data_IF_045179537412
#
_entry.id   IF_045179537412
#
_cell.length_a   1.000
_cell.length_b   1.000
_cell.length_c   1.000
_cell.angle_alpha   90.00
_cell.angle_beta   90.00
_cell.angle_gamma   90.00
#
_symmetry.space_group_name_H-M   'P 1'
#
loop_
_entity.id
_entity.type
_entity.pdbx_description
1 polymer ?
#
# COMPACT_ATOMS: atom_id res chain seq x y z
N UNK A 1 -21.92 -17.44 -24.17
CA UNK A 1 -21.94 -15.99 -23.57
C UNK A 1 -20.93 -16.07 -22.06
N UNK A 2 -19.78 -15.56 -21.97
CA UNK A 2 -19.09 -14.72 -20.81
C UNK A 2 -17.71 -15.28 -20.57
N UNK A 3 -17.08 -14.10 -22.01
CA UNK A 3 -15.90 -13.97 -21.51
C UNK A 3 -15.87 -12.70 -19.84
N UNK A 4 -15.04 -12.89 -19.31
CA UNK A 4 -15.11 -12.11 -18.06
C UNK A 4 -13.75 -11.49 -18.72
N UNK A 5 -13.25 -10.72 -19.85
CA UNK A 5 -11.87 -9.92 -19.82
C UNK A 5 -12.85 -8.25 -19.72
N UNK A 6 -11.98 -8.21 -18.20
CA UNK A 6 -11.81 -7.16 -17.82
C UNK A 6 -10.72 -7.52 -16.48
N UNK A 7 -9.83 -6.78 -16.12
CA UNK A 7 -9.16 -5.35 -16.12
C UNK A 7 -7.50 -4.95 -16.20
N UNK A 8 -7.25 -4.66 -17.42
CA UNK A 8 -5.47 -5.04 -17.53
C UNK A 8 -4.97 -3.78 -17.52
N UNK A 9 -5.45 -2.87 -16.07
CA UNK A 9 -5.36 -1.39 -16.35
C UNK A 9 -4.77 -0.82 -14.95
N UNK A 10 -4.30 -1.93 -13.81
CA UNK A 10 -3.31 -1.71 -12.78
C UNK A 10 -1.69 -1.43 -13.82
N UNK A 11 -1.16 -0.04 -13.74
CA UNK A 11 0.08 -0.06 -14.16
C UNK A 11 0.98 -1.17 -12.81
N UNK A 12 1.03 -2.09 -13.19
CA UNK A 12 1.49 -2.94 -11.98
C UNK A 12 2.87 -2.75 -12.47
N UNK A 13 3.49 -1.82 -11.78
CA UNK A 13 5.24 -1.32 -11.93
C UNK A 13 5.88 -2.02 -11.19
N UNK A 14 7.03 -2.97 -11.77
CA UNK A 14 7.50 -4.22 -10.73
C UNK A 14 9.16 -3.71 -10.68
N UNK A 15 9.07 -3.41 -9.06
CA UNK A 15 10.16 -2.55 -8.11
C UNK A 15 11.00 -4.23 -7.92
N UNK A 16 12.14 -3.54 -8.62
CA UNK A 16 13.40 -5.05 -8.09
C UNK A 16 14.12 -4.60 -7.07
N UNK A 17 13.53 -5.21 -5.70
CA UNK A 17 14.58 -4.95 -4.46
C UNK A 17 15.14 -6.79 -4.61
N UNK A 18 16.62 -6.38 -4.96
CA UNK A 18 17.47 -8.17 -5.08
C UNK A 18 16.97 -8.56 -6.21
N UNK A 19 16.64 -10.23 -6.46
CA UNK A 19 16.35 -10.72 -7.00
C UNK A 19 14.93 -11.24 -7.42
N UNK A 20 14.08 -10.40 -6.67
CA UNK A 20 12.64 -10.89 -7.34
C UNK A 20 11.91 -9.89 -7.41
N UNK A 21 10.54 -9.98 -8.27
CA UNK A 21 9.67 -8.55 -8.46
C UNK A 21 8.58 -8.53 -7.02
N UNK A 22 8.64 -7.02 -6.70
CA UNK A 22 7.36 -7.16 -6.15
C UNK A 22 6.38 -6.13 -6.90
N UNK A 23 4.99 -6.52 -6.98
CA UNK A 23 3.92 -5.48 -7.57
C UNK A 23 3.47 -4.61 -6.45
N UNK A 24 3.97 -3.21 -6.78
CA UNK A 24 3.17 -2.13 -6.34
C UNK A 24 2.25 -1.56 -7.14
N UNK A 25 0.99 -0.67 -6.41
CA UNK A 25 0.27 0.00 -7.19
C UNK A 25 0.59 1.39 -6.86
N UNK A 26 0.83 2.25 -8.02
CA UNK A 26 0.37 3.52 -7.85
C UNK A 26 -0.74 4.05 -7.79
N UNK A 27 -0.32 5.01 -7.02
CA UNK A 27 -1.75 6.06 -7.24
C UNK A 27 -1.58 7.33 -6.82
N UNK A 28 -2.44 8.28 -7.89
CA UNK A 28 -1.90 9.28 -8.57
C UNK A 28 -3.33 10.23 -8.36
N UNK A 29 -4.62 9.51 -8.22
CA UNK A 29 -5.67 10.00 -8.36
C UNK A 29 -7.05 9.27 -7.30
N UNK A 30 -7.90 10.30 -6.75
CA UNK A 30 -9.00 9.67 -6.13
C UNK A 30 -9.81 8.40 -6.56
N UNK A 31 -9.71 8.17 -7.91
CA UNK A 31 -9.97 7.13 -8.61
C UNK A 31 -9.86 5.95 -8.64
N UNK A 32 -8.02 5.95 -8.44
CA UNK A 32 -7.40 5.03 -8.13
C UNK A 32 -7.49 4.52 -6.87
N UNK A 33 -7.40 5.45 -5.88
CA UNK A 33 -7.45 5.33 -4.36
C UNK A 33 -8.95 4.20 -4.25
N UNK A 34 -10.10 4.72 -4.87
CA UNK A 34 -11.58 3.74 -4.91
C UNK A 34 -11.17 2.47 -5.33
N UNK A 35 -10.19 2.32 -6.18
CA UNK A 35 -9.62 0.92 -7.25
C UNK A 35 -9.40 0.07 -6.11
N UNK A 36 -8.85 0.84 -4.87
CA UNK A 36 -7.43 0.32 -4.60
C UNK A 36 -8.60 -0.37 -3.24
N UNK A 37 -9.14 0.89 -2.68
CA UNK A 37 -10.78 0.35 -1.26
C UNK A 37 -11.18 -0.77 -2.01
N UNK A 38 -12.23 -0.88 -3.31
CA UNK A 38 -12.33 -2.17 -3.62
C UNK A 38 -11.60 -3.12 -3.81
N UNK A 39 -10.48 -3.15 -4.13
CA UNK A 39 -9.26 -4.51 -4.29
C UNK A 39 -9.47 -5.20 -2.87
N UNK A 40 -9.53 -4.36 -2.14
CA UNK A 40 -9.20 -4.84 -0.62
C UNK A 40 -10.04 -5.63 0.07
N UNK A 41 -11.21 -5.53 -0.55
CA UNK A 41 -12.56 -7.02 -0.68
C UNK A 41 -11.85 -8.24 -0.74
N UNK A 42 -11.00 -8.65 -1.54
CA UNK A 42 -10.71 -9.58 -2.08
C UNK A 42 -9.05 -10.02 -1.62
N UNK A 43 -8.21 -8.59 -1.03
CA UNK A 43 -6.90 -9.10 -0.66
C UNK A 43 -6.86 -7.79 -0.36
N UNK A 44 -5.68 -7.49 1.23
CA UNK A 44 -5.79 -6.80 2.18
C UNK A 44 -4.77 -5.78 0.97
N UNK A 45 -4.68 -4.30 1.40
CA UNK A 45 -4.35 -3.25 0.87
C UNK A 45 -3.67 -2.01 1.89
N UNK A 46 -2.54 -2.45 1.76
CA UNK A 46 -1.83 -1.54 3.01
C UNK A 46 -1.40 -0.64 1.56
N UNK A 47 -1.30 0.76 2.30
CA UNK A 47 -1.35 2.24 1.51
C UNK A 47 -0.37 2.76 2.03
N UNK A 48 1.04 2.94 1.69
CA UNK A 48 2.42 3.67 1.79
C UNK A 48 2.21 5.21 1.09
N UNK A 49 1.48 6.22 2.00
CA UNK A 49 2.28 7.70 2.12
C UNK A 49 3.57 7.96 2.21
N UNK A 50 4.32 8.72 0.73
CA UNK A 50 5.48 9.09 1.04
C UNK A 50 5.56 10.19 0.18
N UNK A 51 7.04 10.67 0.37
CA UNK A 51 7.64 11.99 -0.62
C UNK A 51 9.03 11.92 -0.55
N UNK A 52 9.59 12.16 -1.70
CA UNK A 52 11.31 12.01 -1.93
C UNK A 52 12.16 12.57 -0.72
N UNK A 53 11.60 14.08 -0.33
CA UNK A 53 12.71 14.55 0.56
C UNK A 53 12.03 14.53 1.81
N UNK A 54 11.70 12.83 2.44
CA UNK A 54 10.84 12.42 3.56
C UNK A 54 12.58 11.33 3.85
N UNK A 55 13.19 12.26 4.80
CA UNK A 55 14.12 11.17 5.28
C UNK A 55 13.79 9.89 5.84
N UNK A 56 12.68 9.98 7.19
CA UNK A 56 12.38 8.94 7.68
C UNK A 56 11.61 8.19 6.22
N UNK A 57 11.19 8.18 5.71
CA UNK A 57 10.87 7.44 4.47
C UNK A 57 11.61 6.47 3.81
N UNK A 58 13.31 6.88 3.66
CA UNK A 58 14.37 6.17 3.15
C UNK A 58 14.24 4.24 4.05
N UNK A 59 14.27 4.81 4.73
CA UNK A 59 14.30 3.62 6.17
C UNK A 59 13.04 2.70 5.99
N UNK A 60 12.04 3.37 6.00
CA UNK A 60 10.70 2.36 6.25
C UNK A 60 10.17 2.03 4.56
N UNK A 61 10.54 2.26 3.42
CA UNK A 61 10.10 1.99 2.64
C UNK A 61 10.48 0.95 1.89
N UNK A 62 12.01 0.40 2.34
CA UNK A 62 12.64 -0.74 2.08
C UNK A 62 12.23 -2.05 2.93
N UNK A 63 12.04 -1.18 4.14
CA UNK A 63 11.43 -2.49 5.09
C UNK A 63 9.92 -2.84 5.21
N UNK A 64 9.00 -2.24 4.54
CA UNK A 64 7.50 -2.32 4.03
C UNK A 64 7.53 -3.09 2.40
N UNK A 65 8.38 -3.17 1.36
CA UNK A 65 8.53 -3.89 0.21
C UNK A 65 9.15 -5.12 0.89
N UNK A 66 10.53 -5.26 1.61
CA UNK A 66 10.69 -6.80 2.12
C UNK A 66 9.78 -7.24 3.36
N UNK A 67 9.05 -6.77 3.93
CA UNK A 67 7.85 -6.99 4.45
C UNK A 67 6.80 -8.16 3.65
N UNK A 68 6.36 -7.07 3.10
CA UNK A 68 5.23 -7.26 2.31
C UNK A 68 5.18 -8.29 0.86
N UNK A 69 6.65 -8.88 0.52
CA UNK A 69 7.43 -9.63 -0.35
C UNK A 69 7.11 -11.35 0.68
N UNK A 70 7.63 -11.00 1.61
CA UNK A 70 8.23 -12.29 2.64
C UNK A 70 6.19 -12.44 2.99
N UNK A 71 5.36 -11.96 2.52
CA UNK A 71 3.39 -12.04 2.99
C UNK A 71 3.17 -12.83 1.45
N UNK A 72 4.40 -13.18 0.13
CA UNK A 72 4.02 -14.12 -0.65
C UNK A 72 2.85 -13.58 -1.56
N UNK A 73 2.68 -12.37 -1.55
CA UNK A 73 1.34 -11.98 -2.17
C UNK A 73 -0.24 -12.22 -1.82
N UNK A 74 0.11 -12.52 -0.14
CA UNK A 74 -1.36 -12.18 0.95
C UNK A 74 -1.50 -10.45 0.52
N UNK A 75 -0.72 -9.60 0.58
CA UNK A 75 -0.67 -8.48 1.07
C UNK A 75 -0.37 -7.42 -0.85
N UNK A 76 -0.94 -6.03 -0.48
CA UNK A 76 -0.78 -5.42 -1.77
C UNK A 76 -0.13 -4.03 -1.35
N UNK A 77 1.20 -3.63 -1.78
CA UNK A 77 1.50 -2.61 -1.66
C UNK A 77 1.32 -1.32 -2.48
N UNK A 78 0.57 -0.75 -2.11
CA UNK A 78 0.26 0.68 -2.57
C UNK A 78 0.96 1.78 -2.22
N UNK A 79 1.34 2.29 -3.15
CA UNK A 79 2.37 3.78 -2.75
C UNK A 79 2.03 4.90 -3.24
N UNK A 80 1.86 5.92 -2.37
CA UNK A 80 1.24 7.94 -2.79
C UNK A 80 2.03 8.01 -2.14
N UNK A 81 2.65 8.98 -3.43
CA UNK A 81 3.42 10.57 -3.66
C UNK A 81 2.66 11.79 -3.23
N UNK A 82 2.80 12.20 -1.78
CA UNK A 82 1.62 13.23 -1.70
C UNK A 82 1.88 14.44 -2.50
N UNK A 83 3.28 14.49 -2.90
CA UNK A 83 3.25 15.84 -3.65
C UNK A 83 2.66 15.46 -4.96
N UNK A 84 2.67 13.89 -5.40
CA UNK A 84 2.05 13.31 -6.50
C UNK A 84 0.68 13.66 -6.75
N UNK A 85 -0.47 13.60 -5.57
CA UNK A 85 -1.26 13.15 -5.45
C UNK A 85 -1.97 13.95 -4.19
N UNK A 86 -1.84 15.30 -4.55
CA UNK A 86 -1.96 16.03 -3.68
C UNK A 86 -3.71 15.55 -2.68
N UNK A 87 -4.66 15.58 -3.83
CA UNK A 87 -5.85 15.32 -3.73
C UNK A 87 -6.22 14.06 -2.68
N UNK A 88 -5.40 12.96 -3.30
CA UNK A 88 -5.41 11.93 -2.46
C UNK A 88 -4.76 12.04 -0.91
N UNK A 89 -3.84 12.49 -0.99
CA UNK A 89 -3.26 12.67 0.42
C UNK A 89 -4.38 13.39 1.45
N UNK A 90 -4.97 14.73 0.76
CA UNK A 90 -5.69 15.38 1.26
C UNK A 90 -6.78 14.54 1.89
N UNK A 91 -7.76 13.70 0.47
CA UNK A 91 -8.57 12.79 1.11
C UNK A 91 -8.58 11.34 2.24
N UNK A 92 -7.63 11.17 2.15
CA UNK A 92 -6.79 10.35 3.27
C UNK A 92 -6.31 11.02 4.66
N UNK A 93 -6.86 11.92 4.54
CA UNK A 93 -6.44 12.90 5.71
C UNK A 93 -4.76 12.71 6.20
N UNK A 94 -3.40 12.84 5.61
CA UNK A 94 -2.61 12.85 5.65
C UNK A 94 -1.96 13.76 5.87
N UNK A 95 -1.52 14.36 6.97
CA UNK A 95 -0.50 15.25 7.54
C UNK A 95 1.03 15.36 7.92
N UNK A 96 0.95 14.07 7.78
CA UNK A 96 2.88 13.53 7.94
C UNK A 96 3.23 12.55 7.09
N UNK A 97 4.23 12.40 6.34
CA UNK A 97 5.09 11.09 5.79
C UNK A 97 6.05 10.74 6.56
N UNK A 98 6.05 9.58 7.16
CA UNK A 98 5.23 8.36 6.39
C UNK A 98 3.79 8.69 7.35
N UNK A 99 2.97 8.31 6.26
CA UNK A 99 1.74 7.34 7.09
C UNK A 99 1.44 6.19 6.22
N UNK A 100 1.16 5.21 7.30
CA UNK A 100 0.67 4.02 6.64
C UNK A 100 -0.89 3.63 6.74
N UNK A 101 -1.57 3.31 5.51
CA UNK A 101 -2.90 2.66 6.28
C UNK A 101 -3.14 1.22 5.39
N UNK A 102 -4.23 0.23 6.40
CA UNK A 102 -4.32 -1.02 6.18
C UNK A 102 -6.00 -0.75 5.72
N UNK A 103 -6.54 -1.47 4.78
CA UNK A 103 -7.74 -1.28 4.11
C UNK A 103 -8.37 -3.03 3.87
N UNK A 104 -9.06 -3.29 4.51
CA UNK A 104 -9.49 -4.44 4.03
C UNK A 104 -11.39 -4.82 4.04
N UNK A 105 -11.79 -5.16 3.27
CA UNK A 105 -13.35 -5.14 3.02
C UNK A 105 -14.02 -3.80 2.65
N UNK A 106 -13.37 -3.42 1.92
CA UNK A 106 -13.83 -1.70 1.67
C UNK A 106 -13.87 -0.70 2.66
N UNK A 107 -12.80 -1.01 4.21
CA UNK A 107 -13.00 -0.28 4.88
C UNK A 107 -11.19 0.06 5.66
N UNK A 108 -11.01 1.27 5.89
CA UNK A 108 -9.86 1.81 6.82
C UNK A 108 -9.72 0.61 8.28
N UNK A 109 -8.96 -0.08 8.59
CA UNK A 109 -9.01 -1.41 9.36
C UNK A 109 -7.12 -0.71 10.55
N UNK A 110 -6.39 0.00 10.07
CA UNK A 110 -5.36 0.16 10.81
C UNK A 110 -4.90 1.53 10.34
N UNK A 111 -4.12 2.67 10.99
CA UNK A 111 -2.92 2.92 10.50
C UNK A 111 -1.83 3.45 11.77
N UNK A 112 -0.88 3.64 10.68
CA UNK A 112 0.42 4.44 11.71
C UNK A 112 0.97 5.83 11.16
N UNK A 113 1.43 6.38 11.42
CA UNK A 113 2.23 7.73 11.75
C UNK A 113 3.63 7.42 11.95
N UNK A 114 4.79 7.91 10.99
CA UNK A 114 6.11 7.53 11.26
C UNK A 114 6.82 6.38 10.54
N UNK A 115 8.25 6.55 10.86
CA UNK A 115 9.36 5.69 10.26
C UNK A 115 9.34 4.50 12.03
N UNK A 116 8.24 3.28 11.80
CA UNK A 116 8.46 2.24 12.96
C UNK A 116 9.51 1.25 12.68
N UNK A 117 9.63 0.72 13.97
CA UNK A 117 10.57 -0.57 13.57
C UNK A 117 10.61 -1.81 13.20
N UNK A 118 10.92 -2.58 12.60
CA UNK A 118 10.92 -3.76 11.55
C UNK A 118 9.41 -4.47 13.00
N UNK A 119 10.06 -5.18 13.75
CA UNK A 119 9.11 -5.57 14.85
C UNK A 119 7.70 -5.02 14.63
N UNK A 120 7.03 -3.63 15.06
CA UNK A 120 6.01 -3.26 14.90
C UNK A 120 5.13 -3.17 13.63
N UNK A 121 6.38 -2.94 12.79
CA UNK A 121 5.82 -3.04 11.34
C UNK A 121 5.57 -4.13 10.70
N UNK A 122 6.15 -5.75 11.41
CA UNK A 122 5.73 -7.12 11.25
C UNK A 122 4.40 -7.25 11.63
N UNK A 123 4.33 -6.54 13.18
CA UNK A 123 3.12 -6.57 13.99
C UNK A 123 1.59 -6.24 13.20
N UNK A 124 2.10 -4.84 12.65
CA UNK A 124 0.84 -4.22 11.85
C UNK A 124 0.56 -4.76 10.10
N UNK A 125 1.41 -5.58 9.81
CA UNK A 125 1.07 -7.14 8.52
C UNK A 125 0.14 -7.61 8.80
N UNK A 126 0.86 -8.37 10.46
CA UNK A 126 0.09 -9.94 10.55
C UNK A 126 -1.67 -9.29 11.18
N UNK A 127 -1.65 -8.11 11.62
CA UNK A 127 -2.92 -7.83 11.81
C UNK A 127 -3.66 -7.86 10.16
N UNK A 128 -3.03 -7.36 9.40
CA UNK A 128 -3.78 -7.83 7.87
C UNK A 128 -3.45 -9.18 7.32
N UNK A 129 -3.02 -10.34 7.66
CA UNK A 129 -3.51 -11.45 7.10
C UNK A 129 -3.51 -11.99 8.16
N UNK A 130 -4.56 -11.95 9.08
CA UNK A 130 -4.99 -12.83 10.26
C UNK A 130 -6.53 -11.86 10.05
N UNK A 131 -6.96 -10.90 9.79
CA UNK A 131 -8.30 -10.44 9.39
C UNK A 131 -8.83 -11.12 8.30
N UNK A 132 -8.29 -11.87 7.11
CA UNK A 132 -8.24 -12.63 6.00
C UNK A 132 -8.58 -14.42 6.40
N UNK A 133 -8.89 -14.14 7.79
CA UNK A 133 -8.98 -16.15 8.12
C UNK A 133 -10.34 -16.43 8.53
#
# INVERSE_FOLDING_TARGET
MNRVANNSLFSSSLFRYGRRLISYTKVSSEADLEKVVKASDQKPQVVYCHAEWCGPCRQLGPLLEKLIEDTQGKIELVKVDVDQAASVADKLQVVAVPTVFYYHKGKQMDQFVGALGENQVKNFLQKAIHSTS
#
